data_IF_124931526649
#
_entry.id   IF_124931526649
#
_cell.length_a   1.000
_cell.length_b   1.000
_cell.length_c   1.000
_cell.angle_alpha   90.00
_cell.angle_beta   90.00
_cell.angle_gamma   90.00
#
_symmetry.space_group_name_H-M   'P 1'
#
loop_
_entity.id
_entity.type
_entity.pdbx_description
1 polymer ?
#
# COMPACT_ATOMS: atom_id res chain seq x y z
N UNK A 1 9.78 10.06 4.65
CA UNK A 1 8.62 11.46 5.65
C UNK A 1 8.23 12.11 4.67
N UNK A 2 6.87 11.65 4.53
CA UNK A 2 6.22 13.83 4.00
C UNK A 2 5.79 14.23 5.36
N UNK A 3 5.13 15.48 5.11
CA UNK A 3 4.57 16.15 6.53
C UNK A 3 4.14 17.85 5.81
N UNK A 4 3.15 18.28 6.46
CA UNK A 4 2.22 19.67 6.45
C UNK A 4 2.36 20.15 7.83
N UNK A 5 2.44 21.27 8.15
CA UNK A 5 1.68 22.20 9.14
C UNK A 5 0.19 22.50 8.61
N UNK A 6 -0.54 21.74 9.61
CA UNK A 6 -1.85 22.78 9.24
C UNK A 6 -2.30 23.97 10.02
N UNK A 7 -1.94 23.84 10.80
CA UNK A 7 -1.87 25.26 12.08
C UNK A 7 -0.79 25.73 12.42
N UNK A 8 -0.62 27.04 12.37
CA UNK A 8 0.63 27.97 12.95
C UNK A 8 0.33 29.01 13.26
N UNK A 9 -1.00 29.48 14.20
CA UNK A 9 -1.18 30.67 14.13
C UNK A 9 -1.88 31.54 12.81
N UNK A 10 -2.25 33.01 13.26
CA UNK A 10 -2.97 33.63 12.22
C UNK A 10 -2.72 34.68 11.94
N UNK A 11 -1.47 35.29 12.54
CA UNK A 11 -1.20 36.48 12.55
C UNK A 11 0.89 36.63 12.58
N UNK A 12 1.61 37.13 11.86
CA UNK A 12 2.78 37.12 11.66
C UNK A 12 3.53 37.67 13.18
N UNK A 13 2.77 39.21 13.35
CA UNK A 13 3.35 39.55 14.92
C UNK A 13 2.80 38.80 16.49
N UNK A 14 1.85 37.88 16.28
CA UNK A 14 1.52 37.41 17.61
C UNK A 14 2.01 35.72 17.49
N UNK A 15 2.55 35.46 18.90
CA UNK A 15 3.39 34.10 19.19
C UNK A 15 1.61 33.32 18.95
N UNK A 16 1.89 31.80 18.41
CA UNK A 16 1.18 31.14 18.28
C UNK A 16 0.73 30.38 19.96
N UNK A 17 -0.67 29.89 19.92
CA UNK A 17 -0.71 28.98 21.39
C UNK A 17 -0.84 27.51 20.71
N UNK A 18 -1.09 27.59 19.69
CA UNK A 18 -0.90 25.96 18.91
C UNK A 18 -0.44 26.06 17.62
N UNK A 19 0.27 24.60 17.92
CA UNK A 19 0.41 24.50 16.17
C UNK A 19 0.07 22.82 16.06
N UNK A 20 -0.29 22.46 14.71
CA UNK A 20 -0.87 21.24 14.15
C UNK A 20 -0.15 20.93 13.02
N UNK A 21 0.37 19.98 12.95
CA UNK A 21 0.69 19.44 11.60
C UNK A 21 0.86 17.95 11.56
N UNK A 22 0.28 17.10 10.16
CA UNK A 22 0.30 16.02 9.45
C UNK A 22 1.34 15.26 9.38
N UNK A 23 1.99 14.16 9.61
CA UNK A 23 3.47 13.03 8.92
C UNK A 23 2.90 11.93 8.77
N UNK A 24 3.51 11.48 6.97
CA UNK A 24 3.06 10.46 7.10
C UNK A 24 4.14 9.56 7.13
N UNK A 25 4.46 8.38 7.32
CA UNK A 25 5.40 7.96 7.53
C UNK A 25 5.74 6.53 6.89
N UNK A 26 6.95 6.24 6.43
CA UNK A 26 7.03 4.97 5.28
C UNK A 26 8.59 4.59 5.13
N UNK A 27 8.22 3.38 5.72
CA UNK A 27 9.68 2.70 5.66
C UNK A 27 9.52 1.11 4.48
N UNK A 28 10.53 0.51 4.08
CA UNK A 28 10.42 -0.65 3.12
C UNK A 28 10.10 -1.95 4.01
N UNK A 29 10.29 -2.10 4.85
CA UNK A 29 9.87 -3.50 6.11
C UNK A 29 9.12 -2.61 7.77
N UNK A 30 8.01 -3.06 7.47
CA UNK A 30 7.34 -3.08 8.70
C UNK A 30 8.35 -2.93 10.21
N UNK A 31 9.57 -3.55 10.17
CA UNK A 31 10.44 -2.91 11.64
C UNK A 31 10.92 -2.00 11.42
N UNK A 32 11.29 -1.53 10.52
CA UNK A 32 11.91 -0.04 9.90
C UNK A 32 11.05 1.17 10.68
N UNK A 33 9.87 0.66 9.57
CA UNK A 33 8.83 1.96 10.36
C UNK A 33 8.33 2.05 11.63
N UNK A 34 8.29 0.93 12.84
CA UNK A 34 8.67 1.34 13.98
C UNK A 34 9.73 2.13 14.64
N UNK A 35 10.92 1.65 14.15
CA UNK A 35 12.00 2.63 14.54
C UNK A 35 12.06 4.42 14.02
N UNK A 36 11.76 4.19 12.40
CA UNK A 36 11.53 5.06 12.01
C UNK A 36 10.66 6.34 12.83
N UNK A 37 9.78 5.56 13.29
CA UNK A 37 8.31 6.50 14.02
C UNK A 37 8.91 7.31 15.79
N UNK A 38 9.50 5.81 16.05
CA UNK A 38 9.93 6.11 17.86
C UNK A 38 11.18 7.26 17.56
N UNK A 39 12.04 7.81 16.38
CA UNK A 39 13.04 8.27 16.12
C UNK A 39 12.21 9.90 16.30
N UNK A 40 10.95 10.43 15.02
CA UNK A 40 10.25 11.23 14.55
C UNK A 40 9.45 11.55 15.62
N UNK A 41 9.16 10.67 16.22
CA UNK A 41 8.24 11.20 18.23
C UNK A 41 8.90 11.89 18.91
N UNK A 42 10.02 11.25 18.68
CA UNK A 42 11.19 11.68 20.01
C UNK A 42 11.98 13.13 19.76
N UNK A 43 11.85 13.58 18.17
CA UNK A 43 12.33 15.19 17.49
C UNK A 43 10.45 16.05 17.85
N UNK A 44 9.35 15.00 18.35
CA UNK A 44 8.45 16.29 18.61
C UNK A 44 8.38 16.34 20.06
N UNK A 45 8.91 15.46 20.94
CA UNK A 45 8.76 15.23 22.06
C UNK A 45 10.48 16.09 22.37
N UNK A 46 11.52 16.45 21.82
CA UNK A 46 12.68 16.97 22.35
C UNK A 46 12.31 18.33 21.47
N UNK A 47 10.93 19.14 21.11
CA UNK A 47 10.87 20.49 20.44
C UNK A 47 10.09 20.60 21.29
N UNK A 48 9.22 20.01 21.92
CA UNK A 48 8.00 20.56 22.91
C UNK A 48 8.90 20.66 24.49
N UNK A 49 9.55 19.63 24.88
CA UNK A 49 10.81 20.19 25.70
C UNK A 49 11.69 21.42 25.92
N UNK A 50 12.28 21.47 24.45
CA UNK A 50 13.01 22.69 24.98
C UNK A 50 12.16 24.09 24.55
N UNK A 51 11.04 23.88 24.23
CA UNK A 51 9.72 24.98 24.08
C UNK A 51 9.41 25.28 25.35
N UNK A 52 9.47 24.41 26.34
CA UNK A 52 8.21 24.64 27.26
C UNK A 52 6.69 24.10 27.19
N UNK A 53 6.34 23.40 26.04
CA UNK A 53 5.10 22.96 25.41
C UNK A 53 4.84 21.67 25.56
N UNK A 54 3.55 21.13 25.52
CA UNK A 54 3.40 20.02 25.78
C UNK A 54 3.04 19.67 24.24
N UNK A 55 3.08 18.28 24.00
CA UNK A 55 2.86 17.61 22.58
C UNK A 55 2.20 16.18 22.53
N UNK A 56 0.90 16.21 22.04
CA UNK A 56 0.13 15.06 21.42
C UNK A 56 0.48 14.77 20.35
N UNK A 57 0.60 13.62 20.23
CA UNK A 57 0.89 12.38 19.21
C UNK A 57 -0.16 11.50 18.83
N UNK A 58 -1.13 11.72 17.58
CA UNK A 58 -2.04 10.55 17.74
C UNK A 58 -1.78 9.65 16.40
N UNK A 59 -2.17 8.58 15.95
CA UNK A 59 -2.32 7.83 15.22
C UNK A 59 -3.61 7.41 14.61
N UNK A 60 -4.26 8.10 13.54
CA UNK A 60 -5.55 8.00 13.07
C UNK A 60 -5.87 6.70 12.38
N UNK A 61 -4.97 6.44 11.98
CA UNK A 61 -4.88 4.97 11.39
C UNK A 61 -4.10 3.76 11.90
N UNK A 62 -4.43 2.69 11.65
CA UNK A 62 -3.45 1.76 11.93
C UNK A 62 -1.85 1.51 11.22
N UNK A 63 -0.99 0.94 10.99
CA UNK A 63 0.36 0.87 10.55
C UNK A 63 -0.19 -0.26 9.39
N UNK A 64 0.15 0.22 8.11
CA UNK A 64 0.42 -0.42 7.24
C UNK A 64 1.60 -1.05 6.55
N UNK A 65 1.21 -2.55 6.75
CA UNK A 65 2.99 -3.70 7.00
C UNK A 65 2.96 -3.46 5.13
N UNK A 66 4.40 -3.86 5.14
CA UNK A 66 4.76 -4.12 3.98
C UNK A 66 4.25 -5.33 3.36
N UNK A 67 3.94 -5.52 2.04
CA UNK A 67 3.40 -6.71 1.43
C UNK A 67 4.22 -7.59 1.18
N UNK A 68 3.69 -9.40 1.67
CA UNK A 68 4.85 -10.68 1.52
C UNK A 68 4.11 -11.19 0.50
N UNK A 69 4.29 -11.29 -0.84
CA UNK A 69 3.73 -12.18 -1.78
C UNK A 69 3.97 -13.34 -1.70
N UNK A 70 3.31 -14.13 -1.56
CA UNK A 70 3.24 -15.89 -1.71
C UNK A 70 4.12 -16.33 -3.11
N UNK A 71 5.48 -16.89 -3.26
CA UNK A 71 5.95 -17.15 -4.68
C UNK A 71 4.84 -18.24 -5.17
N UNK A 72 4.31 -19.25 -4.61
CA UNK A 72 3.45 -20.41 -5.00
C UNK A 72 2.21 -19.51 -5.83
N UNK A 73 1.90 -18.94 -5.05
CA UNK A 73 0.23 -18.40 -5.72
C UNK A 73 0.54 -17.22 -6.59
N UNK A 74 1.59 -16.50 -6.96
CA UNK A 74 2.32 -15.84 -7.70
C UNK A 74 2.85 -16.40 -9.15
N UNK A 75 2.96 -17.69 -8.99
CA UNK A 75 3.49 -18.65 -10.16
C UNK A 75 1.92 -18.94 -10.80
N UNK A 76 1.14 -19.50 -9.88
CA UNK A 76 0.12 -20.13 -10.51
C UNK A 76 -1.24 -18.35 -11.22
N UNK A 77 -1.08 -17.56 -10.53
CA UNK A 77 -1.11 -16.26 -11.16
C UNK A 77 -0.90 -15.83 -12.35
N UNK A 78 0.44 -15.95 -12.61
CA UNK A 78 1.50 -15.90 -13.42
C UNK A 78 0.74 -16.29 -14.97
N UNK A 79 0.99 -17.59 -14.64
CA UNK A 79 0.36 -18.77 -15.73
C UNK A 79 -1.07 -18.68 -15.87
N UNK A 80 -1.53 -18.28 -14.92
CA UNK A 80 -3.15 -18.06 -15.11
C UNK A 80 -3.18 -16.56 -16.38
N UNK A 81 -2.83 -15.79 -16.02
CA UNK A 81 -2.80 -14.55 -16.63
C UNK A 81 -2.19 -14.58 -17.92
N UNK A 82 -1.61 -15.37 -18.19
CA UNK A 82 -0.53 -15.37 -19.63
C UNK A 82 -1.60 -16.00 -20.50
N UNK A 83 -2.14 -17.12 -19.56
CA UNK A 83 -2.91 -18.52 -20.26
C UNK A 83 -4.24 -17.06 -21.50
N UNK A 84 -4.51 -16.17 -20.61
CA UNK A 84 -5.68 -15.21 -20.60
C UNK A 84 -5.38 -13.88 -21.81
N UNK A 85 -4.46 -14.40 -22.05
CA UNK A 85 -3.96 -13.37 -23.19
C UNK A 85 -2.44 -11.86 -22.70
N UNK A 86 -2.78 -12.04 -21.32
CA UNK A 86 -2.08 -11.13 -20.73
C UNK A 86 -0.66 -10.83 -20.67
N UNK A 87 0.19 -9.89 -20.94
CA UNK A 87 1.56 -9.54 -21.04
C UNK A 87 2.12 -10.32 -19.75
N UNK A 88 3.51 -10.34 -20.28
CA UNK A 88 4.52 -11.14 -19.27
C UNK A 88 4.14 -9.85 -17.86
N UNK A 89 4.50 -9.81 -16.43
CA UNK A 89 4.58 -8.84 -15.74
C UNK A 89 5.69 -8.42 -15.57
N UNK A 90 5.61 -6.84 -15.35
CA UNK A 90 6.55 -5.85 -15.28
C UNK A 90 7.39 -5.69 -13.73
N UNK A 91 8.23 -6.05 -13.62
CA UNK A 91 8.83 -6.08 -11.67
C UNK A 91 8.87 -4.59 -11.66
N UNK A 92 8.66 -4.05 -10.75
CA UNK A 92 8.75 -2.39 -10.39
C UNK A 92 8.95 -2.61 -8.99
N UNK A 93 9.49 -1.36 -8.28
CA UNK A 93 9.91 -1.47 -6.70
C UNK A 93 8.06 -1.43 -6.38
N UNK A 94 7.81 -1.57 -5.15
CA UNK A 94 6.85 -0.84 -4.42
C UNK A 94 6.45 0.15 -4.69
N UNK A 95 5.30 0.82 -5.26
CA UNK A 95 5.14 2.02 -5.34
C UNK A 95 3.65 2.25 -4.92
N UNK A 96 3.18 1.66 -4.05
CA UNK A 96 1.80 1.87 -3.06
C UNK A 96 2.05 0.70 -2.08
N UNK A 97 1.08 2.02 -1.30
CA UNK A 97 0.97 1.36 0.19
C UNK A 97 -0.84 0.59 0.39
N UNK A 98 -0.67 -0.11 1.32
CA UNK A 98 -2.23 -0.65 1.31
C UNK A 98 -2.14 -1.80 2.33
N UNK A 99 -3.56 -1.66 3.25
CA UNK A 99 -4.01 -2.67 4.06
C UNK A 99 -3.74 -4.16 3.70
N UNK A 100 -3.49 -4.81 2.72
CA UNK A 100 -3.31 -5.95 1.87
C UNK A 100 -1.85 -6.71 2.27
N UNK A 101 -0.85 -5.50 2.97
CA UNK A 101 0.21 -5.73 3.38
C UNK A 101 0.05 -6.43 4.53
N UNK A 102 -1.12 -6.35 5.58
CA UNK A 102 -1.45 -6.28 6.92
C UNK A 102 -2.21 -7.71 6.52
N UNK A 103 -2.79 -8.10 5.58
CA UNK A 103 -3.31 -9.31 5.26
C UNK A 103 -2.41 -10.67 5.17
N UNK A 104 -1.13 -9.67 4.11
CA UNK A 104 -0.37 -11.05 3.72
C UNK A 104 0.67 -11.53 4.95
N UNK A 105 0.94 -10.50 5.48
CA UNK A 105 1.78 -11.38 6.81
C UNK A 105 0.27 -12.47 8.05
N UNK A 106 -0.42 -12.90 7.47
CA UNK A 106 -1.20 -13.69 8.20
C UNK A 106 -1.21 -14.97 7.35
N UNK A 107 -1.87 -14.67 6.30
CA UNK A 107 -2.23 -15.60 5.39
C UNK A 107 -1.43 -15.63 3.42
N UNK A 108 -1.41 -16.53 3.31
CA UNK A 108 -0.72 -16.59 1.24
C UNK A 108 -1.59 -15.75 0.94
N UNK A 109 -0.85 -14.62 0.17
CA UNK A 109 -1.47 -13.49 -0.03
C UNK A 109 -0.87 -13.18 -1.81
N UNK A 110 -1.79 -12.71 -2.81
CA UNK A 110 -1.21 -11.90 -3.69
C UNK A 110 -1.72 -10.39 -3.86
N UNK A 111 -1.34 -9.66 -4.84
CA UNK A 111 -1.49 -8.23 -4.88
C UNK A 111 -1.22 -7.62 -6.19
N UNK A 112 -1.85 -8.59 -7.66
CA UNK A 112 -1.50 -8.56 -8.75
C UNK A 112 -2.44 -6.94 -9.14
N UNK A 113 -1.47 -6.74 -10.35
CA UNK A 113 -2.27 -5.16 -10.75
C UNK A 113 -1.99 -5.18 -12.11
N UNK A 114 -3.45 -5.21 -12.68
CA UNK A 114 -3.30 -5.10 -14.06
C UNK A 114 -3.38 -4.00 -14.40
N UNK A 115 -2.97 -3.68 -15.48
CA UNK A 115 -3.03 -2.81 -17.02
C UNK A 115 -4.08 -2.32 -17.08
N UNK A 116 -5.26 -0.98 -17.34
CA UNK A 116 -5.82 -0.61 -17.93
C UNK A 116 -6.12 0.25 -18.50
N UNK A 117 -4.51 1.08 -18.57
CA UNK A 117 -4.59 2.49 -19.56
C UNK A 117 -3.65 2.33 -20.79
N UNK A 118 -2.35 1.23 -20.56
CA UNK A 118 -1.77 0.76 -21.67
C UNK A 118 -0.38 1.50 -21.39
N UNK A 119 -0.15 1.73 -19.97
CA UNK A 119 0.83 2.66 -19.19
C UNK A 119 0.86 3.99 -19.37
N UNK A 120 -0.04 4.73 -20.19
CA UNK A 120 -0.40 6.27 -20.37
C UNK A 120 -0.36 6.73 -18.94
N UNK A 121 -1.33 6.35 -17.70
CA UNK A 121 -1.42 6.92 -16.82
C UNK A 121 -1.50 6.17 -15.65
N UNK A 122 -0.76 6.42 -14.16
CA UNK A 122 -1.01 5.96 -12.94
C UNK A 122 -2.42 5.75 -12.33
N UNK A 123 -2.43 5.43 -11.09
CA UNK A 123 -3.57 5.40 -10.21
C UNK A 123 -3.68 7.08 -9.17
N UNK A 124 -4.72 7.32 -9.30
CA UNK A 124 -4.77 8.96 -8.29
C UNK A 124 -4.95 9.82 -9.54
N UNK A 125 -4.62 9.76 -11.10
CA UNK A 125 -4.51 10.92 -12.28
C UNK A 125 -6.02 10.61 -13.09
N UNK A 126 -6.83 11.83 -12.88
CA UNK A 126 -8.11 11.70 -13.71
C UNK A 126 -8.34 11.11 -14.80
N UNK A 127 -7.35 10.84 -15.56
CA UNK A 127 -6.97 9.97 -16.85
C UNK A 127 -7.04 8.38 -16.39
N UNK A 128 -6.96 7.83 -15.20
CA UNK A 128 -7.10 5.94 -14.66
C UNK A 128 -8.56 6.37 -14.25
N UNK A 129 -8.97 7.26 -14.15
CA UNK A 129 -10.38 7.31 -13.45
C UNK A 129 -11.61 7.09 -14.94
N UNK A 130 -11.07 7.95 -16.13
CA UNK A 130 -11.40 6.96 -17.16
C UNK A 130 -11.30 5.94 -18.02
N UNK A 131 -10.20 5.58 -17.43
CA UNK A 131 -9.56 4.11 -18.04
C UNK A 131 -10.28 3.14 -17.25
N UNK A 132 -10.92 3.47 -16.59
CA UNK A 132 -11.14 2.40 -15.19
C UNK A 132 -12.80 1.58 -15.68
N UNK A 133 -13.51 2.68 -16.53
CA UNK A 133 -14.86 3.01 -16.95
C UNK A 133 -14.95 2.43 -18.31
N UNK A 134 -13.79 2.15 -19.29
CA UNK A 134 -13.35 2.10 -20.77
C UNK A 134 -13.64 0.58 -20.51
N UNK A 135 -13.86 0.15 -22.30
CA UNK A 135 -13.68 -1.34 -22.74
C UNK A 135 -12.41 -2.08 -21.83
N UNK A 136 -11.32 -0.89 -21.93
CA UNK A 136 -10.07 -1.65 -21.91
C UNK A 136 -10.13 -2.37 -20.31
N UNK A 137 -10.81 -1.37 -19.26
CA UNK A 137 -10.97 -1.81 -17.69
C UNK A 137 -11.67 -2.94 -17.53
N UNK A 138 -13.02 -2.73 -18.40
CA UNK A 138 -13.76 -3.55 -18.04
C UNK A 138 -13.37 -5.19 -18.39
N UNK A 139 -12.23 -5.31 -19.95
CA UNK A 139 -11.84 -6.24 -19.83
C UNK A 139 -10.19 -6.62 -18.66
N UNK A 140 -9.81 -6.10 -18.25
CA UNK A 140 -8.44 -6.21 -17.39
C UNK A 140 -9.74 -6.70 -15.68
N UNK A 141 -10.89 -6.07 -15.65
CA UNK A 141 -11.82 -6.50 -14.74
C UNK A 141 -12.28 -8.46 -14.44
N UNK A 142 -12.36 -8.95 -16.07
CA UNK A 142 -12.91 -9.86 -16.31
C UNK A 142 -11.84 -10.91 -16.23
N UNK A 143 -10.68 -10.35 -16.94
CA UNK A 143 -9.33 -11.19 -17.01
C UNK A 143 -8.66 -10.88 -15.85
N UNK A 144 -9.16 -10.18 -14.87
CA UNK A 144 -8.35 -10.27 -13.47
C UNK A 144 -9.56 -11.39 -12.25
N UNK A 145 -10.82 -11.10 -12.65
CA UNK A 145 -11.87 -12.05 -11.75
C UNK A 145 -11.65 -13.86 -11.96
N UNK A 146 -11.40 -14.17 -13.92
CA UNK A 146 -11.16 -15.26 -14.00
C UNK A 146 -9.72 -15.75 -13.50
N UNK A 147 -9.19 -15.32 -14.17
CA UNK A 147 -7.34 -15.39 -13.23
C UNK A 147 -7.12 -16.07 -11.75
N UNK A 148 -8.26 -14.68 -10.98
CA UNK A 148 -8.41 -15.15 -9.52
C UNK A 148 -8.69 -16.22 -9.49
N UNK A 149 -9.84 -16.73 -10.22
CA UNK A 149 -10.52 -17.66 -9.66
C UNK A 149 -9.83 -19.38 -10.34
N UNK A 150 -8.70 -19.02 -11.16
CA UNK A 150 -8.16 -20.37 -11.73
C UNK A 150 -7.22 -20.63 -10.89
N UNK A 151 -6.45 -19.28 -10.18
CA UNK A 151 -5.88 -19.90 -9.40
C UNK A 151 -6.24 -20.22 -7.97
N UNK A 152 -7.26 -19.89 -7.71
CA UNK A 152 -7.86 -20.55 -6.61
C UNK A 152 -8.10 -22.06 -6.68
N UNK A 153 -7.99 -21.71 -7.75
CA UNK A 153 -8.99 -24.02 -7.95
C UNK A 153 -7.43 -24.36 -8.15
N UNK A 154 -6.36 -23.92 -8.90
CA UNK A 154 -5.29 -24.74 -8.78
C UNK A 154 -4.42 -25.01 -7.19
N UNK A 155 -4.67 -24.03 -6.37
CA UNK A 155 -3.96 -23.86 -5.14
C UNK A 155 -4.62 -24.34 -4.02
N UNK A 156 -5.81 -25.00 -4.41
CA UNK A 156 -7.07 -25.78 -3.55
C UNK A 156 -6.20 -27.24 -4.30
N UNK A 157 -6.37 -27.38 -5.39
CA UNK A 157 -5.40 -28.86 -6.31
C UNK A 157 -4.28 -29.53 -5.38
N UNK A 158 -3.42 -28.42 -4.92
CA UNK A 158 -2.44 -29.10 -4.96
C UNK A 158 -2.36 -28.56 -3.69
N UNK A 159 -2.89 -28.25 -2.64
CA UNK A 159 -3.02 -28.60 -0.80
C UNK A 159 -3.66 -29.76 -0.97
N UNK A 160 -4.62 -29.96 -1.76
CA UNK A 160 -5.10 -31.64 -1.55
C UNK A 160 -4.31 -32.83 -1.86
N UNK A 161 -3.75 -32.40 -2.51
CA UNK A 161 -2.45 -33.49 -3.09
C UNK A 161 -1.17 -33.66 -2.30
N UNK A 162 -0.99 -32.46 -0.54
CA UNK A 162 -0.12 -32.77 -0.28
C UNK A 162 -0.71 -33.65 1.11
N UNK A 163 -0.15 -34.34 1.55
CA UNK A 163 -0.65 -35.43 2.69
C UNK A 163 -0.17 -34.85 3.83
N UNK A 164 -1.34 -34.04 4.74
CA UNK A 164 -1.44 -33.99 6.67
C UNK A 164 -0.20 -33.10 6.14
N UNK A 165 -1.21 -31.66 7.07
CA UNK A 165 -0.53 -31.09 7.94
C UNK A 165 -1.21 -30.99 9.29
#
# INVERSE_FOLDING_TARGET
MHGITTEAGTSPNAVPVRATASYELRALAAEDLAELRARVEDCFRAGALATGCEVTLERPEPDYLDFQGDPALIELWTRNARALGRPEPVERPPFACTDMGNVSHVVPSIHPVLDISGGVCGPHEPEFAKAAISLAGERALLDGATAMAWTAVDFARAAGETPGR
#
